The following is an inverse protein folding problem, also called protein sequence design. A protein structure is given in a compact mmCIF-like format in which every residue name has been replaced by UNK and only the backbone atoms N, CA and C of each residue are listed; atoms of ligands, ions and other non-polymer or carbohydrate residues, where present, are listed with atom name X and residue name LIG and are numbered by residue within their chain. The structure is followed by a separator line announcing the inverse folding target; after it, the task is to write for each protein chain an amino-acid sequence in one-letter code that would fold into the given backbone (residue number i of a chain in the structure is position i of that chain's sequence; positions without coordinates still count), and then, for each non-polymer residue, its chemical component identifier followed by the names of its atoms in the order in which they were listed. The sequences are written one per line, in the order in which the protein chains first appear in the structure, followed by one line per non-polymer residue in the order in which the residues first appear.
data_IF_279266451308
#
_entry.id   IF_279266451308
#
_cell.length_a   1.000
_cell.length_b   1.000
_cell.length_c   1.000
_cell.angle_alpha   90.00
_cell.angle_beta   90.00
_cell.angle_gamma   90.00
#
_symmetry.space_group_name_H-M   'P 1'
#
loop_
_entity.id
_entity.type
_entity.pdbx_description
1 polymer ?
#
# COMPACT_ATOMS: atom_id res chain seq x y z
N UNK A 1 -17.60 43.09 14.64
CA UNK A 1 -17.61 41.80 14.91
C UNK A 1 -16.21 40.84 13.90
N UNK A 2 -15.34 40.92 14.71
CA UNK A 2 -14.39 40.24 14.09
C UNK A 2 -14.50 38.62 14.42
N UNK A 3 -14.80 37.82 13.47
CA UNK A 3 -14.47 36.10 13.61
C UNK A 3 -12.82 35.79 13.24
N UNK A 4 -12.65 35.01 14.72
CA UNK A 4 -11.29 34.57 14.05
C UNK A 4 -11.46 33.13 14.18
N UNK A 5 -10.84 32.48 12.96
CA UNK A 5 -10.54 31.59 12.13
C UNK A 5 -9.46 30.84 13.54
N UNK A 6 -9.48 30.00 14.20
CA UNK A 6 -8.71 28.67 14.52
C UNK A 6 -8.51 28.06 13.61
N UNK A 7 -6.95 27.72 13.31
CA UNK A 7 -6.34 26.59 12.19
C UNK A 7 -6.08 25.75 13.34
N UNK A 8 -7.17 24.09 13.48
CA UNK A 8 -6.13 23.17 13.98
C UNK A 8 -5.33 22.59 13.69
N UNK A 9 -4.12 22.69 14.06
CA UNK A 9 -2.64 21.93 13.58
C UNK A 9 -3.07 20.29 14.00
N UNK A 10 -3.35 19.64 12.76
CA UNK A 10 -2.91 18.10 12.90
C UNK A 10 -1.44 17.94 13.32
N UNK A 11 -1.56 16.91 14.74
CA UNK A 11 0.01 16.38 14.95
C UNK A 11 0.20 15.49 13.53
N UNK A 12 1.23 15.02 12.87
CA UNK A 12 1.97 14.30 12.19
C UNK A 12 1.84 13.46 13.03
N UNK A 13 1.30 12.02 12.48
CA UNK A 13 1.46 11.09 13.00
C UNK A 13 2.86 10.35 12.76
N UNK A 14 3.64 10.06 13.29
CA UNK A 14 5.04 9.20 13.00
C UNK A 14 4.91 7.76 12.47
N UNK A 15 5.65 7.60 11.68
CA UNK A 15 5.05 6.39 10.77
C UNK A 15 5.51 5.51 11.84
N UNK A 16 4.72 4.24 11.79
CA UNK A 16 4.42 3.16 12.77
C UNK A 16 5.87 2.29 12.03
N UNK A 17 6.47 1.94 12.72
CA UNK A 17 7.92 0.73 12.63
C UNK A 17 7.41 -0.47 12.00
N UNK A 18 7.94 -1.25 10.68
CA UNK A 18 7.05 -1.99 10.41
C UNK A 18 8.23 -3.04 10.39
N UNK A 19 7.93 -4.21 9.89
CA UNK A 19 9.19 -5.38 9.38
C UNK A 19 9.86 -5.08 8.35
N UNK A 20 9.12 -4.53 7.32
CA UNK A 20 9.62 -4.17 5.39
C UNK A 20 8.36 -3.31 5.03
N UNK A 21 9.05 -2.16 4.37
CA UNK A 21 8.51 -1.07 3.51
C UNK A 21 7.82 -2.16 2.12
N UNK A 22 6.53 -2.54 1.29
CA UNK A 22 6.80 -3.17 0.12
C UNK A 22 6.44 -1.80 -0.95
N UNK A 23 7.03 -2.16 -2.08
CA UNK A 23 6.14 -0.96 -3.17
C UNK A 23 6.22 -2.16 -4.21
N UNK A 24 5.23 -2.75 -5.12
CA UNK A 24 4.90 -3.30 -6.12
C UNK A 24 4.44 -2.19 -7.50
N UNK A 25 5.46 -2.24 -8.31
CA UNK A 25 5.37 -1.74 -9.40
C UNK A 25 4.84 -2.27 -10.46
N UNK A 26 3.90 -1.77 -11.07
CA UNK A 26 3.34 -2.17 -12.15
C UNK A 26 3.67 -1.65 -13.18
N UNK A 27 3.67 -2.37 -14.52
CA UNK A 27 3.95 -1.81 -16.17
C UNK A 27 2.99 -1.14 -16.28
N UNK A 28 2.32 0.57 -16.14
CA UNK A 28 1.15 1.35 -17.03
C UNK A 28 1.26 1.55 -18.20
N UNK A 29 2.54 1.16 -19.27
CA UNK A 29 2.99 1.87 -20.21
C UNK A 29 1.62 1.40 -21.18
N UNK A 30 1.40 2.40 -22.04
CA UNK A 30 0.67 2.12 -23.34
C UNK A 30 0.37 1.44 -24.47
N UNK A 31 1.13 0.67 -24.37
CA UNK A 31 1.44 -0.79 -24.91
C UNK A 31 0.64 -1.90 -23.72
N UNK A 32 0.59 -1.76 -22.67
CA UNK A 32 -0.33 -2.50 -22.04
C UNK A 32 -1.65 -2.51 -22.64
N UNK A 33 -2.85 -3.67 -22.57
CA UNK A 33 -4.37 -3.31 -22.63
C UNK A 33 -5.13 -3.58 -21.11
N UNK A 34 -6.19 -3.64 -21.84
CA UNK A 34 -6.96 -3.59 -20.52
C UNK A 34 -7.54 -4.99 -20.12
N UNK A 35 -7.02 -5.74 -20.81
CA UNK A 35 -7.53 -7.49 -19.99
C UNK A 35 -6.00 -7.63 -19.37
N UNK A 36 -4.75 -7.54 -19.86
CA UNK A 36 -3.45 -7.17 -19.59
C UNK A 36 -3.92 -6.65 -18.15
N UNK A 37 -3.96 -5.33 -18.21
CA UNK A 37 -3.98 -4.37 -16.65
C UNK A 37 -4.41 -5.53 -16.20
N UNK A 38 -6.05 -6.13 -16.14
CA UNK A 38 -6.87 -6.79 -15.44
C UNK A 38 -5.91 -7.41 -15.25
N UNK A 39 -5.29 -8.80 -15.55
CA UNK A 39 -4.29 -9.98 -15.64
C UNK A 39 -3.67 -9.33 -14.41
N UNK A 40 -2.79 -8.29 -14.17
CA UNK A 40 -1.86 -7.90 -13.32
C UNK A 40 -2.51 -7.85 -12.13
N UNK A 41 -3.28 -6.92 -11.97
CA UNK A 41 -3.91 -6.55 -10.49
C UNK A 41 -4.75 -7.88 -10.55
N UNK A 42 -5.39 -8.50 -10.93
CA UNK A 42 -5.71 -9.73 -10.30
C UNK A 42 -4.87 -10.48 -9.63
N UNK A 43 -3.57 -10.98 -10.44
CA UNK A 43 -2.47 -11.83 -9.66
C UNK A 43 -1.92 -10.78 -8.58
N UNK A 44 -1.55 -9.83 -8.52
CA UNK A 44 -1.09 -8.84 -7.60
C UNK A 44 -1.66 -9.44 -5.92
N UNK A 45 -3.27 -9.02 -6.57
CA UNK A 45 -4.54 -8.88 -5.33
C UNK A 45 -4.16 -10.54 -4.73
N UNK A 46 -4.48 -11.62 -5.72
CA UNK A 46 -4.06 -13.03 -5.30
C UNK A 46 -2.36 -13.46 -4.05
N UNK A 47 -1.71 -12.77 -5.06
CA UNK A 47 -0.09 -13.05 -4.45
C UNK A 47 -0.20 -12.44 -2.92
N UNK A 48 -0.50 -11.17 -2.87
CA UNK A 48 -1.00 -10.30 -1.55
C UNK A 48 -1.83 -10.89 -0.21
N UNK A 49 -2.96 -11.75 -0.87
CA UNK A 49 -3.66 -12.42 0.22
C UNK A 49 -3.69 -13.82 -0.20
N UNK A 50 -2.42 -14.44 -0.66
CA UNK A 50 -2.23 -15.80 -0.27
C UNK A 50 -1.99 -16.08 0.88
N UNK A 51 -2.17 -17.42 1.28
CA UNK A 51 -1.67 -17.97 2.59
C UNK A 51 -0.34 -17.54 3.22
N UNK A 52 0.64 -18.35 2.05
CA UNK A 52 2.10 -18.53 2.34
C UNK A 52 2.62 -16.57 2.24
N UNK A 53 1.93 -15.59 1.96
CA UNK A 53 2.23 -14.48 1.81
C UNK A 53 2.09 -13.96 3.21
N UNK A 54 0.96 -14.17 3.72
CA UNK A 54 0.11 -14.36 5.42
C UNK A 54 0.71 -14.45 5.98
N UNK A 55 1.58 -15.95 6.11
CA UNK A 55 1.92 -16.29 7.13
C UNK A 55 3.12 -15.79 6.94
N UNK A 56 3.89 -15.43 5.86
CA UNK A 56 5.46 -15.00 6.13
C UNK A 56 5.14 -13.58 6.40
N UNK A 57 4.26 -12.54 6.55
CA UNK A 57 3.94 -11.43 7.34
C UNK A 57 3.91 -11.73 8.87
N UNK A 58 2.85 -12.81 9.36
CA UNK A 58 2.67 -13.33 10.74
C UNK A 58 3.80 -13.72 11.38
N UNK A 59 4.99 -14.19 10.53
CA UNK A 59 6.03 -14.43 11.22
C UNK A 59 7.02 -13.84 11.42
N UNK A 60 6.89 -12.40 11.10
CA UNK A 60 7.80 -10.82 11.41
C UNK A 60 7.28 -10.54 12.63
N UNK A 61 8.47 -10.06 13.42
CA UNK A 61 8.75 -9.28 14.73
C UNK A 61 7.33 -8.51 14.72
N UNK A 62 6.72 -7.48 14.18
CA UNK A 62 5.77 -6.78 13.99
C UNK A 62 4.63 -6.82 13.33
N UNK A 63 4.99 -7.93 12.30
CA UNK A 63 3.35 -8.60 11.88
C UNK A 63 2.86 -7.71 10.54
N UNK A 64 3.37 -6.65 10.49
CA UNK A 64 3.13 -5.86 9.42
C UNK A 64 4.42 -5.06 8.70
N UNK A 65 3.43 -5.30 7.31
CA UNK A 65 4.20 -5.03 5.93
C UNK A 65 3.17 -3.86 5.41
N UNK A 66 3.13 -2.84 4.94
CA UNK A 66 2.50 -1.93 4.73
C UNK A 66 3.00 -2.13 2.77
N UNK A 67 1.89 -1.81 1.84
CA UNK A 67 2.26 -1.75 0.93
C UNK A 67 1.84 -1.05 -0.14
N UNK A 68 2.61 -0.17 -0.83
CA UNK A 68 2.17 0.77 -1.96
C UNK A 68 2.08 -0.05 -3.83
N UNK A 69 1.16 0.55 -3.82
CA UNK A 69 0.82 -0.07 -5.52
C UNK A 69 1.12 1.10 -6.69
N UNK A 70 1.94 0.86 -7.36
CA UNK A 70 2.49 2.53 -8.15
C UNK A 70 1.99 1.66 -9.66
N UNK A 71 1.29 2.15 -10.82
CA UNK A 71 1.03 2.16 -12.15
C UNK A 71 2.58 3.19 -12.31
#
# INVERSE_FOLDING_TARGET
MAAWVMVLMRPVAAAEPVDLELVLTADGSGSIDDEELALQRRGYAEAITHPQALDAIRSGFRQAIPVAYVE
#
